data_IF_603014445992
#
_entry.id   IF_603014445992
#
_cell.length_a   1.000
_cell.length_b   1.000
_cell.length_c   1.000
_cell.angle_alpha   90.00
_cell.angle_beta   90.00
_cell.angle_gamma   90.00
#
_symmetry.space_group_name_H-M   'P 1'
#
loop_
_entity.id
_entity.type
_entity.pdbx_description
1 polymer ?
#
# COMPACT_ATOMS: atom_id res chain seq x y z
N UNK A 1 -5.17 20.26 -1.50
CA UNK A 1 -4.85 18.75 -0.70
C UNK A 1 -5.82 17.59 -1.57
N UNK A 2 -4.76 16.65 -1.72
CA UNK A 2 -6.13 15.44 -1.85
C UNK A 2 -7.35 15.26 -0.80
N UNK A 3 -7.97 14.27 -1.70
CA UNK A 3 -9.62 14.01 -0.92
C UNK A 3 -8.91 13.50 -0.03
N UNK A 4 -8.25 11.58 -0.20
CA UNK A 4 -7.84 11.31 1.23
C UNK A 4 -7.13 11.79 2.06
N UNK A 5 -6.23 12.85 1.83
CA UNK A 5 -5.84 13.63 3.29
C UNK A 5 -6.92 14.29 3.76
N UNK A 6 -7.82 14.70 3.19
CA UNK A 6 -8.29 16.11 3.64
C UNK A 6 -10.05 15.08 4.33
N UNK A 7 -10.46 13.88 4.06
CA UNK A 7 -11.44 13.49 4.28
C UNK A 7 -11.23 12.50 5.46
N UNK A 8 -10.17 11.88 5.51
CA UNK A 8 -9.85 10.36 5.95
C UNK A 8 -8.36 10.61 6.93
N UNK A 9 -7.61 11.05 6.50
CA UNK A 9 -6.66 10.94 7.07
C UNK A 9 -6.36 12.04 7.75
N UNK A 10 -6.42 13.47 7.18
CA UNK A 10 -6.33 14.68 8.13
C UNK A 10 -7.44 15.24 9.45
N UNK A 11 -8.60 14.71 9.53
CA UNK A 11 -9.49 14.51 10.23
C UNK A 11 -8.78 13.20 11.50
N UNK A 12 -8.66 12.19 11.11
CA UNK A 12 -7.18 11.39 11.87
C UNK A 12 -6.34 12.46 12.63
N UNK A 13 -5.50 12.64 12.07
CA UNK A 13 -4.13 13.27 12.69
C UNK A 13 -4.37 14.07 13.47
N UNK A 14 -5.77 15.63 13.05
CA UNK A 14 -6.22 16.50 14.12
C UNK A 14 -6.56 15.97 15.79
N UNK A 15 -6.56 14.70 15.83
CA UNK A 15 -6.91 13.92 16.89
C UNK A 15 -6.12 13.22 17.59
N UNK A 16 -5.10 13.48 17.15
CA UNK A 16 -3.42 12.96 17.85
C UNK A 16 -2.92 13.99 18.55
N UNK A 17 -2.39 13.64 19.31
CA UNK A 17 -1.07 14.29 20.10
C UNK A 17 -0.26 14.30 19.49
N UNK A 18 0.84 15.74 19.87
CA UNK A 18 1.99 15.60 19.26
C UNK A 18 2.61 14.45 19.84
N UNK A 19 3.69 14.30 18.91
CA UNK A 19 4.09 15.37 17.73
C UNK A 19 3.33 15.17 16.19
N UNK A 20 3.53 16.10 15.60
CA UNK A 20 3.16 16.28 14.48
C UNK A 20 3.61 15.82 13.44
N UNK A 21 2.69 15.03 12.61
CA UNK A 21 3.12 14.40 11.26
C UNK A 21 3.69 15.57 10.30
N UNK A 22 4.32 14.60 9.79
CA UNK A 22 5.55 15.49 8.82
C UNK A 22 5.33 14.53 7.36
N UNK A 23 5.44 13.10 7.64
CA UNK A 23 4.86 12.74 6.02
C UNK A 23 3.84 11.57 5.86
N UNK A 24 3.57 11.45 4.92
CA UNK A 24 1.82 10.28 4.51
C UNK A 24 2.64 9.31 3.78
N UNK A 25 2.61 8.08 4.26
CA UNK A 25 3.08 7.32 3.54
C UNK A 25 1.66 6.39 2.82
N UNK A 26 1.57 5.63 1.88
CA UNK A 26 0.57 4.79 1.16
C UNK A 26 1.05 3.35 1.05
N UNK A 27 0.39 2.77 1.45
CA UNK A 27 0.99 1.12 1.51
C UNK A 27 -0.60 0.02 0.72
N UNK A 28 0.01 -0.35 -0.33
CA UNK A 28 -0.67 -1.01 -1.04
C UNK A 28 -0.26 -2.30 -0.96
N UNK A 29 -0.82 -3.53 -0.34
CA UNK A 29 -0.61 -4.52 -0.04
C UNK A 29 -1.98 -5.68 -0.58
N UNK A 30 -1.02 -6.69 -1.47
CA UNK A 30 -1.26 -7.97 -2.05
C UNK A 30 -0.50 -8.55 -2.20
N UNK A 31 -1.42 -9.83 -2.47
CA UNK A 31 -0.55 -11.42 -3.40
C UNK A 31 0.09 -10.92 -4.62
N UNK A 32 -0.65 -10.04 -5.47
CA UNK A 32 -0.17 -9.80 -6.92
C UNK A 32 -0.10 -10.99 -7.86
N UNK A 33 -0.82 -11.32 -7.95
CA UNK A 33 -0.48 -12.96 -8.24
C UNK A 33 -1.53 -13.16 -9.61
N UNK A 34 -0.95 -12.60 -10.88
CA UNK A 34 -0.38 -10.80 -11.22
C UNK A 34 -0.71 -10.11 -10.76
N UNK A 35 -0.38 -8.50 -10.85
CA UNK A 35 -0.44 -7.56 -10.82
C UNK A 35 -0.84 -6.90 -11.74
N UNK A 36 -2.86 -6.50 -11.97
CA UNK A 36 -3.34 -6.32 -12.69
C UNK A 36 -3.64 -5.06 -13.47
N UNK A 37 -3.99 -4.72 -14.51
CA UNK A 37 -4.39 -3.48 -14.83
C UNK A 37 -5.36 -2.42 -13.99
N UNK A 38 -6.15 -3.18 -13.36
CA UNK A 38 -6.99 -3.02 -11.84
C UNK A 38 -5.89 -2.43 -10.71
N UNK A 39 -5.08 -2.76 -10.22
CA UNK A 39 -4.04 -3.12 -9.73
C UNK A 39 -3.53 -1.70 -9.66
N UNK A 40 -2.62 -1.68 -10.95
CA UNK A 40 -2.31 -0.18 -11.82
C UNK A 40 -2.86 0.79 -11.41
N UNK A 41 -4.08 0.71 -11.43
CA UNK A 41 -4.85 2.09 -11.55
C UNK A 41 -5.08 2.23 -10.05
N UNK A 42 -4.88 1.22 -8.68
CA UNK A 42 -5.57 1.41 -7.58
C UNK A 42 -4.25 2.15 -6.84
N UNK A 43 -2.67 1.59 -7.44
CA UNK A 43 -1.86 2.45 -7.28
C UNK A 43 -1.41 3.76 -7.67
N UNK A 44 -1.92 4.19 -8.76
CA UNK A 44 -1.47 5.33 -9.41
C UNK A 44 -2.52 6.52 -8.71
N UNK A 45 -4.03 6.32 -8.23
CA UNK A 45 -4.51 6.93 -7.32
C UNK A 45 -3.80 7.19 -6.36
N UNK A 46 -3.60 6.20 -5.43
CA UNK A 46 -2.82 6.20 -3.82
C UNK A 46 -1.77 6.85 -4.22
N UNK A 47 -0.73 6.96 -5.22
CA UNK A 47 0.52 7.70 -5.36
C UNK A 47 0.01 9.26 -5.33
N UNK A 48 -1.02 9.10 -5.74
CA UNK A 48 -1.52 11.47 -5.95
C UNK A 48 -2.08 11.13 -4.45
N UNK A 49 -2.05 10.35 -3.71
CA UNK A 49 -2.78 11.12 -2.39
C UNK A 49 -1.95 11.26 -1.61
N UNK A 50 -1.21 10.51 -1.29
CA UNK A 50 0.18 10.60 -0.07
C UNK A 50 1.60 11.12 -0.46
N UNK A 51 2.29 11.21 0.20
CA UNK A 51 3.76 11.73 0.14
C UNK A 51 4.67 10.39 -0.74
N UNK A 52 4.69 9.40 -0.02
CA UNK A 52 5.31 8.63 -1.13
C UNK A 52 4.05 7.02 -0.82
N UNK A 53 4.16 6.56 -2.34
CA UNK A 53 3.08 5.15 -2.32
C UNK A 53 4.23 3.85 -2.67
N UNK A 54 3.68 2.86 -1.78
CA UNK A 54 4.29 1.68 -1.74
C UNK A 54 3.55 0.77 -2.25
N UNK A 55 4.27 -0.28 -2.77
CA UNK A 55 3.69 -1.81 -3.19
C UNK A 55 4.13 -2.85 -2.32
N UNK A 56 3.70 -3.11 -1.19
CA UNK A 56 3.97 -4.53 -0.36
C UNK A 56 3.72 -6.06 -1.44
N UNK A 57 4.34 -6.83 -1.26
CA UNK A 57 4.01 -8.60 -1.65
C UNK A 57 4.90 -9.25 -0.48
N UNK A 58 4.42 -10.27 -1.04
CA UNK A 58 5.43 -11.87 -0.21
C UNK A 58 6.36 -12.13 -1.57
N UNK A 59 7.38 -13.18 -0.78
CA UNK A 59 7.90 -13.76 -1.59
C UNK A 59 7.68 -15.37 -1.86
N UNK A 60 6.33 -15.47 -1.23
CA UNK A 60 5.88 -17.49 -1.62
C UNK A 60 5.43 -17.38 -2.87
N UNK A 61 5.96 -18.46 -2.83
CA UNK A 61 5.83 -19.68 -4.76
C UNK A 61 5.24 -20.56 -4.53
N UNK A 62 4.22 -20.79 -4.62
CA UNK A 62 3.24 -22.06 -4.44
C UNK A 62 2.25 -22.32 -5.58
N UNK A 63 2.75 -22.66 -6.95
CA UNK A 63 1.56 -22.89 -7.52
C UNK A 63 0.76 -23.95 -7.16
N UNK A 64 -0.78 -23.78 -7.76
CA UNK A 64 -1.17 -22.67 -9.03
C UNK A 64 -1.67 -21.78 -8.68
N UNK A 65 -1.62 -22.04 -6.72
CA UNK A 65 -2.09 -20.45 -6.25
C UNK A 65 -1.37 -18.93 -6.02
N UNK A 66 0.00 -19.29 -5.95
CA UNK A 66 0.90 -18.30 -5.99
C UNK A 66 2.34 -18.78 -7.08
N UNK A 67 2.12 -18.27 -8.00
CA UNK A 67 2.60 -18.97 -9.70
C UNK A 67 3.97 -18.08 -9.28
N UNK A 68 4.00 -16.81 -8.97
CA UNK A 68 4.96 -15.75 -9.05
C UNK A 68 5.72 -15.80 -7.64
N UNK A 69 6.87 -15.20 -7.29
CA UNK A 69 8.27 -15.11 -6.23
C UNK A 69 8.11 -13.73 -6.62
N UNK A 70 8.89 -13.45 -5.30
CA UNK A 70 8.96 -11.55 -5.53
C UNK A 70 9.57 -11.27 -6.65
N UNK A 71 10.42 -11.77 -6.86
CA UNK A 71 11.81 -11.01 -8.35
C UNK A 71 10.71 -11.07 -9.61
N UNK A 72 9.65 -12.13 -9.77
CA UNK A 72 9.06 -12.19 -10.95
C UNK A 72 7.86 -10.95 -10.63
N UNK A 73 7.21 -10.86 -9.61
CA UNK A 73 6.65 -9.94 -9.38
C UNK A 73 6.88 -8.40 -9.54
N UNK A 74 7.90 -8.20 -9.20
CA UNK A 74 8.99 -6.91 -9.16
C UNK A 74 9.02 -6.27 -10.82
N UNK A 75 9.70 -8.07 -11.55
CA UNK A 75 9.92 -7.56 -13.28
C UNK A 75 8.19 -7.65 -14.02
N UNK A 76 7.61 -7.93 -13.05
CA UNK A 76 6.29 -8.01 -14.14
C UNK A 76 5.42 -6.10 -14.10
N UNK A 77 5.38 -6.10 -12.61
CA UNK A 77 5.09 -4.79 -11.90
C UNK A 77 6.19 -3.07 -12.71
N UNK A 78 7.52 -3.98 -12.56
CA UNK A 78 8.39 -2.65 -13.61
C UNK A 78 7.46 -2.61 -14.99
N UNK A 79 7.54 -3.42 -15.56
CA UNK A 79 7.21 -3.86 -16.71
C UNK A 79 5.59 -2.55 -17.09
N UNK A 80 5.02 -2.55 -16.36
CA UNK A 80 4.17 -1.60 -15.92
C UNK A 80 3.90 -0.48 -15.86
N UNK A 81 5.19 0.05 -15.32
CA UNK A 81 5.90 1.31 -15.27
C UNK A 81 5.47 2.10 -13.48
N UNK A 82 5.90 0.47 -12.68
CA UNK A 82 5.94 1.40 -11.20
C UNK A 82 7.63 0.88 -10.88
N UNK A 83 8.26 1.82 -10.45
CA UNK A 83 9.68 1.57 -9.99
C UNK A 83 9.57 0.84 -8.48
N UNK A 84 10.84 0.04 -9.27
CA UNK A 84 11.68 -1.07 -8.35
C UNK A 84 11.17 -0.80 -6.81
N UNK A 85 12.17 0.67 -6.26
CA UNK A 85 12.20 0.73 -5.28
C UNK A 85 10.96 1.31 -4.62
N UNK A 86 9.82 1.44 -5.28
CA UNK A 86 8.12 1.40 -4.51
C UNK A 86 7.67 0.07 -4.12
N UNK A 87 8.40 -1.17 -4.29
CA UNK A 87 8.13 -2.48 -4.16
C UNK A 87 8.64 -3.20 -3.30
N UNK A 88 7.91 -3.48 -2.16
CA UNK A 88 8.74 -4.01 -0.88
C UNK A 88 8.57 -5.34 -0.35
N UNK A 89 8.88 -6.65 -0.37
CA UNK A 89 8.99 -7.35 -0.20
C UNK A 89 8.65 -7.59 1.55
N UNK A 90 7.38 -7.77 1.85
CA UNK A 90 7.34 -7.96 3.10
C UNK A 90 6.48 -9.75 3.63
N UNK A 91 6.55 -10.23 4.81
CA UNK A 91 6.84 -11.50 5.17
C UNK A 91 4.64 -11.30 5.02
N UNK A 92 4.22 -10.67 5.32
CA UNK A 92 2.63 -9.87 5.39
C UNK A 92 2.54 -8.92 4.79
N UNK A 93 2.23 -8.62 3.83
CA UNK A 93 1.50 -7.74 2.66
C UNK A 93 0.88 -6.48 3.87
N UNK A 94 0.35 -7.39 4.48
CA UNK A 94 -1.01 -6.62 5.12
C UNK A 94 -0.38 -5.42 6.30
N UNK A 95 1.00 -5.93 6.95
CA UNK A 95 1.71 -5.13 7.98
C UNK A 95 3.02 -4.92 7.34
N UNK A 96 3.20 -3.80 6.94
CA UNK A 96 4.43 -2.72 6.05
C UNK A 96 5.81 -2.96 6.71
N UNK A 97 5.85 -4.13 7.66
CA UNK A 97 6.97 -4.19 8.70
C UNK A 97 8.75 -3.40 8.47
N UNK A 98 9.13 -4.36 7.72
CA UNK A 98 9.94 -4.10 6.62
C UNK A 98 10.29 -2.68 6.45
N UNK A 99 9.53 -1.88 5.61
CA UNK A 99 9.01 -0.69 5.00
C UNK A 99 8.89 0.57 6.08
N UNK A 100 8.11 0.17 7.29
CA UNK A 100 8.34 1.15 7.85
C UNK A 100 9.31 1.09 9.00
N UNK A 101 10.13 0.21 9.17
CA UNK A 101 11.69 0.05 9.98
C UNK A 101 12.17 1.39 9.38
N UNK A 102 11.78 1.69 8.46
CA UNK A 102 12.95 2.94 7.48
C UNK A 102 12.50 4.52 7.61
N UNK A 103 11.58 4.69 8.70
CA UNK A 103 10.35 5.82 8.65
C UNK A 103 10.90 6.40 10.45
N UNK A 104 10.47 7.35 10.88
CA UNK A 104 10.35 8.08 12.00
C UNK A 104 9.05 7.39 12.24
N UNK A 105 8.58 7.22 12.84
CA UNK A 105 7.33 6.31 13.59
C UNK A 105 6.58 7.34 14.55
N UNK A 106 7.17 8.76 15.09
CA UNK A 106 6.61 9.50 15.37
C UNK A 106 6.17 10.45 14.78
N UNK A 107 6.66 10.76 13.20
CA UNK A 107 5.83 11.83 12.49
C UNK A 107 6.04 11.46 11.05
N UNK A 108 5.30 9.88 10.96
CA UNK A 108 5.16 9.19 9.72
C UNK A 108 4.10 8.83 9.98
N UNK A 109 2.95 9.07 9.16
CA UNK A 109 1.38 8.62 9.02
C UNK A 109 1.45 7.61 8.09
N UNK A 110 1.04 6.19 7.76
CA UNK A 110 0.81 5.58 7.52
C UNK A 110 -0.86 4.71 6.96
N UNK A 111 -0.99 4.76 5.43
CA UNK A 111 -2.45 4.53 5.24
C UNK A 111 -2.23 3.30 4.51
N UNK A 112 -3.36 2.27 4.87
CA UNK A 112 -2.82 1.04 4.66
C UNK A 112 -3.94 0.95 3.67
N UNK A 113 -3.81 0.44 2.42
CA UNK A 113 -4.81 0.10 0.96
C UNK A 113 -5.10 -1.32 0.56
N UNK A 114 -5.83 -1.69 0.93
CA UNK A 114 -5.90 -3.57 0.36
C UNK A 114 -7.28 -3.55 -0.41
N UNK A 115 -7.31 -4.25 -1.31
CA UNK A 115 -8.71 -4.86 -1.77
C UNK A 115 -9.75 -5.70 -1.43
N UNK A 116 -11.09 -5.91 -1.21
CA UNK A 116 -11.57 -6.75 -1.24
C UNK A 116 -11.44 -7.85 -2.13
N UNK A 117 -11.10 -9.15 -1.87
CA UNK A 117 -10.84 -10.42 -3.29
C UNK A 117 -11.42 -10.69 -3.74
N UNK A 118 -13.04 -10.56 -3.32
CA UNK A 118 -13.98 -11.20 -4.25
C UNK A 118 -14.18 -10.70 -5.63
N UNK A 119 -13.97 -11.22 -6.48
CA UNK A 119 -14.17 -10.48 -7.75
C UNK A 119 -15.35 -10.21 -8.31
N UNK A 120 -16.83 -10.22 -7.67
CA UNK A 120 -17.20 -9.09 -7.90
C UNK A 120 -17.29 -7.67 -7.67
N UNK A 121 -16.78 -7.46 -6.37
CA UNK A 121 -16.39 -6.31 -6.64
C UNK A 121 -15.22 -5.44 -7.14
N UNK A 122 -15.18 -6.19 -7.87
CA UNK A 122 -13.78 -5.36 -9.29
C UNK A 122 -14.72 -4.47 -9.93
N UNK A 123 -15.67 -4.87 -10.27
CA UNK A 123 -17.03 -4.04 -10.77
C UNK A 123 -17.21 -2.41 -10.25
N UNK A 124 -17.18 -2.25 -9.09
CA UNK A 124 -17.25 -1.33 -8.01
C UNK A 124 -15.91 -0.30 -7.65
N UNK A 125 -16.24 1.18 -7.48
CA UNK A 125 -15.30 1.83 -7.22
C UNK A 125 -15.02 1.95 -5.93
N UNK A 126 -15.75 1.10 -5.05
CA UNK A 126 -15.62 1.04 -3.64
C UNK A 126 -14.96 -0.13 -2.96
N UNK A 127 -13.99 -0.89 -3.85
CA UNK A 127 -13.65 -2.11 -3.35
C UNK A 127 -12.12 -1.78 -2.94
N UNK A 128 -12.00 -0.53 -1.93
CA UNK A 128 -10.87 -0.64 -1.38
C UNK A 128 -11.75 -0.80 0.43
N UNK A 129 -10.57 -1.04 0.91
CA UNK A 129 -10.86 -0.85 2.61
C UNK A 129 -9.17 0.06 2.85
N UNK A 130 -9.62 1.16 4.46
CA UNK A 130 -8.70 2.30 4.77
C UNK A 130 -8.57 1.61 5.83
N UNK A 131 -6.99 1.63 6.29
CA UNK A 131 -6.28 1.80 7.34
C UNK A 131 -5.73 2.66 7.96
N UNK A 132 -5.77 3.67 8.71
CA UNK A 132 -4.80 4.53 9.14
C UNK A 132 -4.18 4.01 10.58
N UNK A 133 -2.47 4.69 10.66
CA UNK A 133 -1.99 4.81 11.57
C UNK A 133 -0.72 5.50 11.63
N UNK A 134 -0.19 5.35 12.72
CA UNK A 134 1.11 6.05 13.19
C UNK A 134 2.46 4.72 13.19
N UNK A 135 3.03 5.31 12.42
CA UNK A 135 4.90 4.26 12.39
C UNK A 135 4.26 2.71 12.30
N UNK A 136 5.25 2.37 12.67
CA UNK A 136 5.63 0.47 12.63
C UNK A 136 5.02 0.34 13.38
N UNK A 137 3.77 0.15 14.27
CA UNK A 137 3.01 -0.07 15.39
C UNK A 137 1.80 -0.65 14.75
N UNK A 138 2.10 -1.66 13.90
CA UNK A 138 1.21 -2.31 13.63
C UNK A 138 0.76 -3.96 14.01
#
# INVERSE_FOLDING_TARGET
>A
MNRLVEEIVKPFLTEMPAPRVTKIIGVYGGRFQPFGPHHLKTYKWLEKQVDEAYITTSNIKQPPRHPMNFKEKVRHMSKMGIPSNRIIQEKSPYVAKNLMSKFDTETTAVVYIFGLYKHEYYNNKEDFQFKVGMGVKL
#
